data_IF_796356370818
#
_entry.id   IF_796356370818
#
_cell.length_a   1.000
_cell.length_b   1.000
_cell.length_c   1.000
_cell.angle_alpha   90.00
_cell.angle_beta   90.00
_cell.angle_gamma   90.00
#
_symmetry.space_group_name_H-M   'P 1'
#
loop_
_entity.id
_entity.type
_entity.pdbx_description
1 polymer ?
#
# COMPACT_ATOMS: atom_id res chain seq x y z
N UNK A 1 -7.69 17.84 -13.27
CA UNK A 1 -7.21 18.06 -12.03
C UNK A 1 -5.29 17.80 -11.79
N UNK A 2 -4.63 18.52 -12.18
CA UNK A 2 -3.13 18.46 -12.28
C UNK A 2 -3.10 17.80 -10.62
N UNK A 3 -2.40 16.57 -10.92
CA UNK A 3 -2.30 16.16 -9.45
C UNK A 3 -1.02 16.94 -8.40
N UNK A 4 -1.37 17.15 -7.40
CA UNK A 4 -0.74 18.25 -6.64
C UNK A 4 0.36 17.02 -6.30
N UNK A 5 1.43 17.02 -5.99
CA UNK A 5 2.55 15.97 -5.42
C UNK A 5 2.03 16.41 -3.86
N UNK A 6 1.58 15.58 -3.07
CA UNK A 6 1.12 15.62 -1.45
C UNK A 6 2.69 15.95 -0.71
N UNK A 7 2.63 16.84 0.19
CA UNK A 7 4.31 16.99 0.90
C UNK A 7 4.13 16.86 2.52
N UNK A 8 5.08 16.27 2.94
CA UNK A 8 5.38 16.62 4.59
C UNK A 8 6.85 16.16 4.03
N UNK A 9 7.68 17.95 4.36
CA UNK A 9 8.84 17.74 4.88
C UNK A 9 9.43 17.66 6.63
N UNK A 10 10.43 17.00 7.03
CA UNK A 10 10.88 17.04 8.19
C UNK A 10 11.94 18.65 8.09
N UNK A 11 11.62 19.12 9.30
CA UNK A 11 12.91 20.09 9.11
C UNK A 11 13.68 20.30 10.17
N UNK A 12 13.03 19.99 11.30
CA UNK A 12 13.59 19.51 12.70
C UNK A 12 12.82 18.87 13.15
N UNK A 13 13.75 17.37 13.70
CA UNK A 13 13.33 16.12 14.15
C UNK A 13 14.37 16.06 15.25
N UNK A 14 13.84 15.39 16.45
CA UNK A 14 14.82 15.37 17.65
C UNK A 14 15.34 14.04 17.51
N UNK A 15 15.50 13.36 18.49
CA UNK A 15 16.60 11.94 18.54
C UNK A 15 15.58 10.91 18.55
N UNK A 16 13.68 11.12 17.96
CA UNK A 16 12.94 10.34 17.70
C UNK A 16 12.37 9.69 16.39
N UNK A 17 12.28 8.36 16.42
CA UNK A 17 12.00 7.70 15.14
C UNK A 17 10.15 7.64 15.03
N UNK A 18 9.89 7.68 13.63
CA UNK A 18 8.23 7.42 13.48
C UNK A 18 7.37 6.02 13.82
N UNK A 19 6.63 6.17 14.77
CA UNK A 19 5.90 5.14 15.24
C UNK A 19 4.99 4.24 14.07
N UNK A 20 4.91 3.28 14.13
CA UNK A 20 4.05 2.32 12.81
C UNK A 20 2.65 1.36 13.81
N UNK A 21 1.68 1.50 12.75
CA UNK A 21 0.24 0.79 13.52
C UNK A 21 0.14 0.56 12.47
N UNK A 22 -0.87 -1.07 13.19
CA UNK A 22 -1.64 -1.13 11.52
C UNK A 22 -2.54 0.05 11.36
N UNK A 23 -3.34 0.15 9.90
CA UNK A 23 -3.96 1.05 9.24
C UNK A 23 -5.54 0.37 9.29
N UNK A 24 -6.31 1.53 9.53
CA UNK A 24 -7.70 1.50 9.40
C UNK A 24 -7.70 0.85 8.26
N UNK A 25 -8.40 0.23 7.96
CA UNK A 25 -8.67 -0.32 6.20
C UNK A 25 -9.60 0.22 5.59
N UNK A 26 -10.49 1.49 6.34
CA UNK A 26 -11.44 2.26 5.65
C UNK A 26 -11.01 3.81 5.36
N UNK A 27 -9.87 3.88 5.85
CA UNK A 27 -9.25 4.94 5.73
C UNK A 27 -8.28 5.75 4.64
N UNK A 28 -8.95 6.48 4.26
CA UNK A 28 -8.01 7.12 2.76
C UNK A 28 -6.99 8.13 3.31
N UNK A 29 -6.17 8.33 3.09
CA UNK A 29 -4.98 9.40 3.72
C UNK A 29 -3.79 9.98 2.91
N UNK A 30 -3.81 10.96 3.06
CA UNK A 30 -2.35 11.44 2.56
C UNK A 30 -0.83 11.54 3.40
N UNK A 31 0.09 11.96 3.12
CA UNK A 31 1.07 12.55 4.24
C UNK A 31 1.00 13.79 4.41
N UNK A 32 1.30 14.32 5.71
CA UNK A 32 0.98 14.98 6.51
C UNK A 32 -0.29 15.86 6.87
N UNK A 33 -0.82 14.74 6.99
CA UNK A 33 -2.86 14.55 7.58
C UNK A 33 -2.28 14.01 8.98
N UNK A 34 -2.94 14.81 9.67
CA UNK A 34 -3.12 14.03 11.23
C UNK A 34 -4.16 13.11 11.75
N UNK A 35 -3.13 11.94 12.08
CA UNK A 35 -3.29 10.39 12.02
C UNK A 35 -4.08 10.81 14.16
N UNK A 36 -4.76 9.47 13.56
CA UNK A 36 -5.61 9.37 15.06
C UNK A 36 -5.32 7.69 15.42
N UNK A 37 -5.18 7.19 16.65
CA UNK A 37 -5.53 6.00 16.91
C UNK A 37 -6.90 5.40 17.30
N UNK A 38 -7.71 4.37 16.95
CA UNK A 38 -8.82 3.78 16.92
C UNK A 38 -8.66 2.70 17.38
N UNK A 39 -9.56 1.44 18.20
CA UNK A 39 -10.15 0.91 18.41
C UNK A 39 -11.47 -0.12 17.10
N UNK A 40 -10.69 -0.96 16.68
CA UNK A 40 -11.61 -1.90 16.10
C UNK A 40 -11.32 -3.21 16.04
N UNK A 41 -12.53 -4.01 16.78
CA UNK A 41 -12.61 -5.37 17.13
C UNK A 41 -11.80 -5.11 18.58
N UNK A 42 -10.79 -5.52 18.43
CA UNK A 42 -9.79 -5.95 19.92
C UNK A 42 -7.91 -5.35 19.09
N UNK A 43 -8.11 -4.37 18.27
CA UNK A 43 -6.69 -4.05 17.32
C UNK A 43 -6.60 -2.37 17.98
N UNK A 44 -6.04 -2.00 18.45
CA UNK A 44 -5.19 -0.15 17.82
C UNK A 44 -5.02 0.02 16.78
N UNK A 45 -5.98 0.37 15.47
CA UNK A 45 -5.44 0.61 14.08
C UNK A 45 -4.97 2.19 14.19
N UNK A 46 -4.73 2.73 13.39
CA UNK A 46 -4.32 4.53 13.09
C UNK A 46 -5.12 4.67 11.22
N UNK A 47 -5.63 5.37 11.55
CA UNK A 47 -6.33 6.03 10.65
C UNK A 47 -6.21 7.95 10.49
N UNK A 48 -6.89 8.93 9.54
CA UNK A 48 -7.15 10.18 9.30
C UNK A 48 -7.99 10.30 11.08
N UNK A 49 -7.42 11.38 11.49
CA UNK A 49 -7.84 12.01 12.58
C UNK A 49 -9.23 12.85 12.15
N UNK A 50 -10.29 12.69 13.07
CA UNK A 50 -11.61 13.09 13.15
C UNK A 50 -11.86 14.95 14.13
N UNK A 51 -10.44 14.66 14.53
CA UNK A 51 -10.32 16.39 14.92
C UNK A 51 -10.90 16.03 16.98
N UNK A 52 -11.01 14.55 16.99
CA UNK A 52 -11.40 14.38 18.34
C UNK A 52 -10.50 14.11 19.15
N UNK A 53 -9.30 12.98 18.69
CA UNK A 53 -8.45 12.72 19.46
C UNK A 53 -7.33 12.71 18.53
N UNK A 54 -6.20 14.20 17.57
CA UNK A 54 -5.33 13.81 17.38
C UNK A 54 -4.04 13.28 17.83
N UNK A 55 -2.99 12.00 17.33
CA UNK A 55 -2.41 11.66 17.88
C UNK A 55 -0.82 12.09 17.43
N UNK A 56 -0.75 12.03 15.84
CA UNK A 56 0.48 12.75 15.29
C UNK A 56 0.06 12.98 13.76
N UNK A 57 1.64 12.82 12.68
CA UNK A 57 1.38 13.41 11.77
C UNK A 57 2.16 12.63 11.28
N UNK A 58 0.95 12.12 9.93
CA UNK A 58 1.12 10.56 8.99
C UNK A 58 1.91 11.04 8.29
N UNK A 59 3.27 10.31 8.21
CA UNK A 59 4.24 10.68 7.33
C UNK A 59 4.47 10.02 6.12
N UNK A 60 3.93 8.60 5.95
CA UNK A 60 4.12 7.83 4.51
C UNK A 60 2.91 6.59 4.92
N UNK A 61 1.99 6.55 3.86
CA UNK A 61 1.97 5.59 3.29
C UNK A 61 1.92 5.30 1.83
N UNK A 62 3.09 5.00 1.12
CA UNK A 62 3.36 5.11 -0.18
C UNK A 62 1.88 3.92 -0.66
N UNK A 63 1.07 4.59 -1.62
CA UNK A 63 0.51 3.92 -2.08
C UNK A 63 1.16 3.40 -3.61
N UNK A 64 1.66 3.17 -4.03
CA UNK A 64 2.82 2.42 -5.01
C UNK A 64 3.84 1.95 -3.94
N UNK A 65 3.77 0.19 -4.32
CA UNK A 65 5.38 -0.45 -3.93
C UNK A 65 5.24 -0.43 -5.91
N UNK A 66 6.64 -0.13 -5.88
CA UNK A 66 7.62 -0.51 -6.93
C UNK A 66 7.28 -1.70 -7.57
N UNK A 67 6.52 -1.39 -8.73
CA UNK A 67 5.98 -2.99 -9.47
C UNK A 67 6.85 -2.58 -10.82
N UNK A 68 7.09 -4.14 -10.71
CA UNK A 68 7.81 -4.33 -12.21
C UNK A 68 6.76 -5.19 -13.11
N UNK A 69 7.04 -5.05 -14.40
CA UNK A 69 6.11 -6.52 -14.90
C UNK A 69 7.22 -7.44 -15.39
N UNK A 70 6.56 -8.33 -15.12
CA UNK A 70 7.25 -9.70 -16.01
C UNK A 70 6.47 -10.21 -16.91
N UNK A 71 6.73 -10.07 -18.53
CA UNK A 71 6.11 -10.44 -19.63
C UNK A 71 6.99 -12.04 -19.95
N UNK A 72 5.76 -12.27 -20.52
CA UNK A 72 5.56 -13.82 -21.43
C UNK A 72 6.71 -14.91 -19.75
N UNK A 73 6.39 -14.96 -18.96
CA UNK A 73 7.24 -15.87 -18.45
C UNK A 73 6.55 -16.91 -18.56
N UNK A 74 7.32 -17.87 -19.26
CA UNK A 74 7.18 -19.82 -18.84
C UNK A 74 6.75 -20.63 -17.62
N UNK A 75 5.92 -20.46 -17.84
CA UNK A 75 6.00 -21.83 -16.30
C UNK A 75 5.44 -23.10 -16.96
N UNK A 76 6.25 -24.15 -16.36
CA UNK A 76 5.89 -25.07 -16.75
C UNK A 76 5.42 -26.21 -15.67
N UNK A 77 4.43 -26.68 -15.83
CA UNK A 77 3.93 -27.60 -14.43
C UNK A 77 3.65 -28.96 -14.56
N UNK A 78 4.77 -29.77 -14.23
CA UNK A 78 4.57 -31.60 -14.41
C UNK A 78 3.39 -32.05 -13.38
N UNK A 79 2.67 -32.84 -14.45
CA UNK A 79 1.38 -33.45 -13.85
C UNK A 79 1.83 -35.14 -14.47
N UNK A 80 0.76 -35.76 -13.57
CA UNK A 80 0.14 -37.35 -14.37
C UNK A 80 -0.69 -37.06 -15.35
N UNK A 81 -0.46 -37.07 -16.75
CA UNK A 81 -1.35 -37.28 -17.49
C UNK A 81 -2.23 -38.60 -17.28
N UNK A 82 -3.59 -38.46 -17.51
CA UNK A 82 -4.50 -39.69 -18.22
C UNK A 82 -5.37 -38.97 -18.76
N UNK A 83 -5.47 -40.12 -19.82
CA UNK A 83 -6.17 -39.88 -21.11
C UNK A 83 -7.72 -39.67 -21.05
N UNK A 84 -8.58 -38.42 -21.83
CA UNK A 84 -9.61 -38.16 -21.31
C UNK A 84 -10.88 -38.95 -22.14
N UNK A 85 -9.99 -39.85 -23.02
CA UNK A 85 -11.05 -41.02 -23.80
C UNK A 85 -11.34 -40.11 -25.24
N UNK A 86 -10.48 -39.06 -25.80
CA UNK A 86 -10.92 -38.45 -26.54
C UNK A 86 -9.15 -38.10 -27.27
N UNK A 87 -8.43 -38.42 -26.94
CA UNK A 87 -7.64 -38.38 -27.53
C UNK A 87 -6.02 -37.08 -26.80
N UNK A 88 -6.91 -36.80 -25.55
CA UNK A 88 -5.80 -35.63 -24.85
C UNK A 88 -5.70 -36.07 -23.43
N UNK A 89 -4.44 -36.04 -22.89
CA UNK A 89 -4.38 -36.32 -21.10
C UNK A 89 -4.60 -34.82 -20.59
N UNK A 90 -4.92 -35.13 -19.58
CA UNK A 90 -5.64 -34.53 -18.52
C UNK A 90 -4.90 -34.43 -17.16
N UNK A 91 -4.47 -33.25 -16.49
CA UNK A 91 -4.01 -33.92 -15.13
C UNK A 91 -5.09 -34.57 -14.18
N UNK A 92 -4.57 -35.58 -13.47
CA UNK A 92 -5.89 -36.22 -12.98
C UNK A 92 -6.00 -35.90 -11.45
N UNK A 93 -5.00 -35.06 -10.63
CA UNK A 93 -4.80 -33.96 -9.48
C UNK A 93 -5.21 -32.29 -9.96
N UNK A 94 -5.28 -31.86 -8.90
CA UNK A 94 -4.77 -31.04 -8.89
C UNK A 94 -2.95 -30.56 -8.21
N UNK A 95 -2.49 -29.87 -9.58
CA UNK A 95 -1.16 -29.67 -9.99
C UNK A 95 -0.17 -28.04 -9.43
N UNK A 96 0.33 -27.25 -8.71
CA UNK A 96 0.84 -26.37 -8.53
C UNK A 96 2.21 -25.49 -8.96
N UNK A 97 2.97 -25.00 -9.40
CA UNK A 97 3.93 -24.19 -9.66
C UNK A 97 4.41 -22.75 -9.28
N UNK A 98 5.26 -22.77 -8.63
CA UNK A 98 5.74 -21.41 -8.23
C UNK A 98 5.90 -20.40 -9.08
N UNK A 99 5.72 -19.48 -9.58
CA UNK A 99 6.27 -18.33 -10.54
C UNK A 99 7.60 -17.91 -9.66
N UNK A 100 7.96 -16.56 -10.95
CA UNK A 100 9.19 -16.28 -10.16
C UNK A 100 9.11 -15.20 -9.25
N UNK A 101 7.75 -14.64 -9.20
CA UNK A 101 7.61 -13.55 -8.10
C UNK A 101 6.65 -13.62 -7.83
N UNK A 102 6.62 -13.07 -6.34
CA UNK A 102 5.57 -13.35 -5.70
C UNK A 102 4.43 -11.79 -5.62
N UNK A 103 3.56 -11.90 -5.01
CA UNK A 103 3.47 -10.16 -4.84
C UNK A 103 2.33 -9.67 -6.07
N UNK A 104 1.81 -10.37 -6.88
CA UNK A 104 1.25 -10.10 -8.06
C UNK A 104 0.08 -9.49 -7.90
N UNK A 105 -0.61 -7.92 -8.80
CA UNK A 105 -1.38 -7.67 -8.96
C UNK A 105 -2.73 -8.19 -9.97
N UNK A 106 -3.16 -8.87 -9.06
CA UNK A 106 -4.32 -9.92 -9.75
C UNK A 106 -5.21 -9.45 -10.98
N UNK A 107 -5.33 -8.13 -10.78
CA UNK A 107 -5.94 -7.47 -12.02
C UNK A 107 -5.38 -7.15 -13.55
N UNK A 108 -3.73 -7.38 -13.60
CA UNK A 108 -2.94 -7.35 -14.15
C UNK A 108 -2.38 -8.81 -14.72
N UNK A 109 -3.07 -9.97 -14.33
CA UNK A 109 -2.66 -11.31 -14.58
C UNK A 109 -3.57 -11.73 -15.85
N UNK A 110 -2.62 -12.33 -16.51
CA UNK A 110 -2.97 -12.73 -18.20
C UNK A 110 -2.36 -14.05 -18.27
N UNK A 111 -2.78 -15.24 -18.55
CA UNK A 111 -2.34 -16.53 -19.09
C UNK A 111 -2.95 -16.88 -20.54
N UNK A 112 -2.46 -17.31 -20.84
CA UNK A 112 -2.69 -18.48 -22.26
C UNK A 112 -3.48 -19.47 -22.17
N UNK A 113 -3.41 -20.31 -20.85
CA UNK A 113 -3.98 -21.29 -20.85
C UNK A 113 -5.65 -21.16 -19.61
N UNK A 114 -6.44 -21.35 -20.15
CA UNK A 114 -7.78 -21.26 -19.06
C UNK A 114 -8.11 -22.16 -17.88
N UNK A 115 -8.52 -21.88 -16.99
CA UNK A 115 -8.86 -22.13 -16.06
C UNK A 115 -7.88 -22.52 -14.64
N UNK A 116 -6.93 -22.06 -14.99
CA UNK A 116 -6.08 -21.79 -13.54
C UNK A 116 -6.42 -20.66 -12.43
N UNK A 117 -5.87 -21.50 -11.51
CA UNK A 117 -6.01 -20.22 -10.30
C UNK A 117 -4.81 -20.03 -9.57
N UNK A 118 -4.67 -18.18 -9.37
CA UNK A 118 -3.92 -17.74 -9.42
C UNK A 118 -3.94 -17.60 -7.32
N UNK A 119 -2.93 -17.80 -6.91
CA UNK A 119 -2.49 -17.25 -5.59
C UNK A 119 -1.61 -16.22 -5.60
N UNK A 120 -2.14 -14.85 -5.82
CA UNK A 120 -1.48 -13.86 -5.65
C UNK A 120 -0.40 -13.18 -4.77
N UNK A 121 -0.54 -13.64 -3.39
CA UNK A 121 0.11 -13.30 -2.69
C UNK A 121 1.35 -14.05 -2.54
N UNK A 122 1.19 -15.33 -2.97
CA UNK A 122 2.40 -15.92 -2.61
C UNK A 122 2.88 -16.48 -4.31
N UNK A 123 2.46 -16.05 -5.56
CA UNK A 123 2.90 -16.10 -6.40
C UNK A 123 2.84 -17.74 -7.18
N UNK A 124 1.82 -18.55 -6.30
CA UNK A 124 1.78 -20.10 -6.92
C UNK A 124 -0.10 -20.06 -7.86
N UNK A 125 1.18 -20.42 -9.21
CA UNK A 125 -0.16 -21.22 -9.73
C UNK A 125 -0.61 -22.51 -9.86
N UNK A 126 -1.99 -22.50 -10.08
CA UNK A 126 -3.04 -23.73 -9.53
C UNK A 126 -3.24 -24.29 -11.04
N UNK A 127 -2.92 -25.03 -11.21
CA UNK A 127 -4.00 -26.49 -12.57
C UNK A 127 -4.42 -27.19 -11.83
N UNK A 128 -6.39 -26.64 -11.75
CA UNK A 128 -7.02 -27.73 -11.21
C UNK A 128 -7.41 -29.26 -11.89
N UNK A 129 -7.45 -30.20 -11.47
CA UNK A 129 -7.59 -31.61 -12.02
C UNK A 129 -8.81 -31.29 -13.10
N UNK A 130 -7.97 -32.11 -14.43
CA UNK A 130 -8.71 -32.11 -15.86
C UNK A 130 -8.54 -30.88 -16.82
N UNK A 131 -7.15 -30.34 -16.30
CA UNK A 131 -6.48 -29.18 -17.09
C UNK A 131 -5.65 -30.21 -18.12
N UNK A 132 -5.71 -29.37 -19.79
CA UNK A 132 -5.19 -30.26 -20.61
C UNK A 132 -4.04 -30.18 -20.19
N UNK A 133 -3.15 -31.27 -20.72
CA UNK A 133 -1.79 -31.35 -20.79
C UNK A 133 -1.23 -30.62 -21.97
N UNK A 134 -0.01 -29.81 -22.54
CA UNK A 134 0.01 -29.30 -23.71
C UNK A 134 1.87 -29.31 -24.03
N UNK A 135 2.26 -29.77 -23.29
CA UNK A 135 3.79 -29.86 -22.80
C UNK A 135 4.23 -31.32 -22.56
N UNK A 136 5.37 -31.95 -23.69
CA UNK A 136 5.75 -33.02 -23.49
C UNK A 136 7.42 -31.95 -22.92
N UNK A 137 7.69 -32.69 -21.95
CA UNK A 137 8.84 -32.55 -20.97
C UNK A 137 9.88 -33.30 -21.58
N UNK A 138 9.81 -34.48 -21.21
CA UNK A 138 10.87 -35.33 -21.24
C UNK A 138 10.87 -35.90 -23.04
N UNK A 139 10.09 -35.33 -23.92
CA UNK A 139 10.24 -35.79 -25.14
C UNK A 139 10.35 -36.81 -25.32
N UNK A 140 8.90 -37.95 -24.81
CA UNK A 140 8.35 -38.90 -25.14
C UNK A 140 7.49 -39.37 -26.11
N UNK A 141 7.52 -38.04 -26.63
CA UNK A 141 6.18 -38.15 -27.17
C UNK A 141 4.39 -37.55 -26.88
N UNK A 142 4.39 -37.97 -25.62
CA UNK A 142 3.23 -37.67 -24.56
C UNK A 142 3.59 -36.07 -23.95
N UNK A 143 2.26 -35.55 -24.25
CA UNK A 143 2.11 -34.39 -23.24
C UNK A 143 2.41 -35.31 -21.35
N UNK A 144 3.32 -34.49 -20.95
CA UNK A 144 3.51 -34.66 -19.30
C UNK A 144 2.86 -33.93 -18.49
N UNK A 145 3.03 -32.20 -19.01
CA UNK A 145 3.15 -31.08 -18.24
C UNK A 145 2.37 -30.19 -18.91
N UNK A 146 1.85 -29.22 -18.05
CA UNK A 146 0.95 -28.01 -18.55
C UNK A 146 2.47 -26.75 -18.98
N UNK A 147 2.58 -26.51 -20.17
CA UNK A 147 3.22 -25.01 -20.15
C UNK A 147 2.06 -24.02 -20.55
N UNK A 148 2.57 -22.96 -19.76
CA UNK A 148 1.50 -21.39 -19.77
C UNK A 148 2.31 -20.22 -19.53
N UNK A 149 2.39 -19.71 -20.74
CA UNK A 149 2.90 -18.32 -20.92
C UNK A 149 2.15 -17.72 -20.05
N UNK A 150 3.02 -16.46 -18.73
CA UNK A 150 2.01 -15.45 -17.81
C UNK A 150 2.46 -14.32 -18.24
N UNK A 151 1.84 -13.38 -18.32
CA UNK A 151 2.41 -11.83 -18.42
C UNK A 151 1.53 -11.48 -16.92
N UNK A 152 2.45 -10.48 -15.83
CA UNK A 152 2.01 -9.97 -14.89
C UNK A 152 2.41 -8.90 -14.65
N UNK A 153 1.87 -8.13 -13.58
CA UNK A 153 2.75 -6.66 -12.72
C UNK A 153 2.66 -7.35 -11.30
N UNK A 154 3.75 -7.39 -10.84
CA UNK A 154 3.99 -8.02 -9.52
C UNK A 154 5.01 -6.87 -8.65
N UNK A 155 4.56 -6.43 -6.90
CA UNK A 155 5.32 -5.81 -6.37
C UNK A 155 6.91 -6.33 -5.90
N UNK A 156 7.36 -5.38 -6.36
CA UNK A 156 8.71 -5.44 -5.56
C UNK A 156 9.25 -5.24 -4.60
N UNK A 157 9.46 -6.85 -3.14
CA UNK A 157 9.65 -6.96 -1.99
C UNK A 157 10.69 -5.55 -1.79
N UNK A 158 10.69 -4.42 -0.76
CA UNK A 158 11.72 -3.37 -0.97
C UNK A 158 13.34 -4.19 -0.22
N UNK A 159 14.16 -3.43 -0.91
CA UNK A 159 15.63 -3.61 -0.65
C UNK A 159 15.47 -3.38 1.05
N UNK A 160 16.26 -3.68 1.96
CA UNK A 160 16.36 -3.37 3.59
C UNK A 160 17.01 -2.47 3.50
N UNK A 161 16.67 -1.17 3.77
CA UNK A 161 16.54 0.29 3.93
C UNK A 161 15.55 0.87 3.33
N UNK A 162 15.07 0.52 1.93
CA UNK A 162 13.41 1.00 1.83
C UNK A 162 12.07 1.38 2.12
N UNK A 163 11.84 2.32 2.82
CA UNK A 163 10.81 2.36 3.81
C UNK A 163 9.49 2.14 3.27
N UNK A 164 9.28 1.16 2.78
CA UNK A 164 7.65 1.14 2.00
C UNK A 164 6.74 0.39 2.38
N UNK A 165 5.86 0.99 3.44
CA UNK A 165 5.18 0.52 4.38
C UNK A 165 3.62 -0.43 3.77
N UNK A 166 3.87 0.13 1.91
CA UNK A 166 2.66 -0.81 1.27
C UNK A 166 1.84 -2.28 0.82
N UNK A 167 3.20 -3.15 1.50
CA UNK A 167 2.38 -4.16 1.78
C UNK A 167 2.23 -4.51 3.00
N UNK A 168 1.98 -3.88 4.13
CA UNK A 168 2.16 -4.14 5.55
C UNK A 168 0.42 -3.71 6.07
N UNK A 169 0.28 -3.24 5.67
CA UNK A 169 -0.82 -2.81 6.30
C UNK A 169 -0.72 -1.99 7.47
N UNK A 170 0.53 -0.98 7.19
CA UNK A 170 0.39 -0.31 8.82
C UNK A 170 0.75 0.95 7.99
N UNK A 171 0.69 2.39 8.83
CA UNK A 171 1.08 3.67 8.61
C UNK A 171 1.71 3.85 9.79
N UNK A 172 2.80 5.22 9.26
CA UNK A 172 3.83 5.64 10.27
C UNK A 172 3.59 7.00 10.40
N UNK A 173 3.62 7.02 11.72
CA UNK A 173 3.40 8.61 12.53
C UNK A 173 4.51 9.30 13.08
N UNK A 174 4.66 10.53 13.00
CA UNK A 174 5.54 11.45 13.94
C UNK A 174 4.29 12.11 14.69
N UNK A 175 4.77 11.59 16.06
CA UNK A 175 4.20 11.57 17.35
C UNK A 175 4.76 13.22 17.87
N UNK A 176 6.15 12.95 18.04
CA UNK A 176 7.58 13.47 19.37
C UNK A 176 7.59 15.03 18.49
N UNK A 177 8.03 15.30 19.25
CA UNK A 177 7.90 17.19 18.93
C UNK A 177 8.87 17.71 17.99
N UNK A 178 8.93 18.31 17.20
CA UNK A 178 9.81 18.33 15.75
C UNK A 178 8.87 20.01 15.37
N UNK A 179 9.63 20.28 14.28
CA UNK A 179 9.07 21.56 12.84
C UNK A 179 8.86 20.40 12.23
N UNK A 180 7.77 20.66 11.30
CA UNK A 180 7.62 19.54 10.18
C UNK A 180 6.82 20.85 9.18
N UNK A 181 6.77 20.70 7.94
CA UNK A 181 5.96 21.89 6.80
C UNK A 181 5.19 20.42 6.24
N UNK A 182 4.03 21.00 5.84
CA UNK A 182 2.60 20.29 5.16
C UNK A 182 2.12 20.99 4.47
N UNK A 183 1.81 20.52 3.07
CA UNK A 183 0.36 20.90 2.37
C UNK A 183 -1.74 20.26 3.03
N UNK A 184 -0.97 19.69 4.31
CA UNK A 184 -2.36 19.21 4.68
C UNK A 184 -2.92 19.84 5.58
N UNK A 185 -3.37 21.12 5.11
CA UNK A 185 -4.26 22.38 5.94
C UNK A 185 -5.65 22.75 5.26
N UNK A 186 -6.46 23.22 6.75
CA UNK A 186 -7.58 24.12 5.78
C UNK A 186 -7.05 25.53 5.15
N UNK A 187 -6.79 25.26 3.64
CA UNK A 187 -6.75 26.49 2.99
C UNK A 187 -7.86 27.83 3.49
N UNK A 188 -9.07 27.37 4.00
CA UNK A 188 -10.02 28.57 4.01
C UNK A 188 -9.58 29.52 5.03
N UNK A 189 -8.76 28.87 6.38
CA UNK A 189 -8.23 30.03 7.45
C UNK A 189 -6.98 30.50 6.75
N UNK A 190 -6.91 31.64 8.13
CA UNK A 190 -5.40 32.85 8.40
C UNK A 190 -4.83 31.73 9.21
N UNK A 191 -3.68 31.92 8.70
CA UNK A 191 -2.55 31.06 9.48
C UNK A 191 -1.76 32.87 9.91
N UNK A 192 -1.69 33.26 11.15
CA UNK A 192 -0.52 33.56 11.64
C UNK A 192 0.83 33.04 12.55
N UNK A 193 1.65 33.77 12.74
CA UNK A 193 2.97 32.95 13.20
C UNK A 193 2.23 33.19 14.84
N UNK A 194 3.11 32.02 15.27
CA UNK A 194 2.46 31.87 16.88
C UNK A 194 0.67 31.48 16.56
N UNK A 195 0.02 31.49 15.55
CA UNK A 195 -1.36 31.03 16.31
C UNK A 195 -1.52 29.20 16.64
N UNK A 196 -2.50 29.14 17.32
CA UNK A 196 -2.74 27.41 17.98
C UNK A 196 -3.18 26.63 16.68
N UNK A 197 -2.97 25.73 16.41
CA UNK A 197 -3.13 24.73 15.24
C UNK A 197 -3.93 23.46 15.93
N UNK A 198 -5.07 23.17 15.27
CA UNK A 198 -5.84 22.01 15.44
C UNK A 198 -6.42 21.54 14.48
N UNK A 199 -6.77 20.17 15.12
CA UNK A 199 -7.13 19.32 13.98
C UNK A 199 -9.04 19.54 13.07
N UNK A 200 -8.98 19.35 11.99
CA UNK A 200 -10.41 19.59 11.65
C UNK A 200 -11.05 17.72 11.25
N UNK A 201 -12.43 17.51 11.13
CA UNK A 201 -12.96 16.42 11.09
C UNK A 201 -11.89 15.65 9.45
N UNK A 202 -11.49 16.14 8.95
CA UNK A 202 -10.86 15.87 7.72
C UNK A 202 -9.43 15.27 8.02
N UNK A 203 -8.85 15.74 9.04
CA UNK A 203 -7.27 15.45 9.59
C UNK A 203 -6.57 16.46 8.94
N UNK A 204 -6.96 17.73 8.81
CA UNK A 204 -6.38 18.96 8.31
C UNK A 204 -6.28 19.85 9.53
N UNK A 205 -4.68 20.63 9.11
CA UNK A 205 -4.71 21.85 10.32
C UNK A 205 -5.16 23.14 10.03
N UNK A 206 -5.78 23.31 11.03
CA UNK A 206 -7.15 24.65 11.04
C UNK A 206 -6.08 25.41 12.02
N UNK A 207 -6.79 26.88 11.87
CA UNK A 207 -6.45 27.28 13.27
C UNK A 207 -8.28 27.87 13.79
N UNK A 208 -9.07 27.61 13.33
CA UNK A 208 -9.95 27.29 13.98
C UNK A 208 -10.64 26.16 14.57
N UNK A 209 -11.17 26.67 15.82
CA UNK A 209 -11.05 25.82 17.21
C UNK A 209 -12.44 25.47 17.32
N UNK A 210 -12.36 24.27 16.47
CA UNK A 210 -13.90 23.25 16.53
C UNK A 210 -14.71 23.33 17.85
N UNK A 211 -14.43 23.42 18.96
CA UNK A 211 -14.66 23.75 20.47
C UNK A 211 -13.96 24.64 20.99
N UNK A 212 -14.60 24.97 22.34
CA UNK A 212 -13.44 26.23 23.24
C UNK A 212 -12.69 25.38 24.18
N UNK A 213 -12.60 23.72 24.15
CA UNK A 213 -12.02 22.65 25.27
C UNK A 213 -11.19 21.54 24.05
N UNK A 214 -11.17 22.04 22.66
CA UNK A 214 -10.76 21.37 21.51
C UNK A 214 -8.72 21.85 22.05
N UNK A 215 -8.06 20.50 22.08
CA UNK A 215 -6.55 20.77 22.34
C UNK A 215 -6.01 21.32 21.31
N UNK A 216 -5.16 22.17 21.10
CA UNK A 216 -4.56 22.61 20.32
C UNK A 216 -3.31 21.64 20.46
N UNK A 217 -2.88 21.08 19.26
CA UNK A 217 -1.93 20.02 19.19
C UNK A 217 -0.61 20.91 18.36
N UNK A 218 -0.17 22.29 17.32
CA UNK A 218 0.81 22.12 17.05
C UNK A 218 0.54 23.84 17.23
N UNK A 219 1.60 24.80 16.80
CA UNK A 219 1.71 26.08 16.44
C UNK A 219 2.22 26.74 15.29
N UNK A 220 1.54 27.12 15.09
CA UNK A 220 2.09 27.92 13.55
C UNK A 220 3.46 28.57 13.69
N UNK A 221 4.48 28.19 13.08
CA UNK A 221 6.15 28.47 12.90
C UNK A 221 6.17 30.00 11.67
N UNK A 222 5.68 28.77 10.64
CA UNK A 222 5.85 29.72 9.49
C UNK A 222 4.39 29.46 8.36
N UNK A 223 4.07 30.43 8.20
CA UNK A 223 2.38 30.55 7.35
C UNK A 223 2.67 30.73 6.35
N UNK A 224 1.87 29.57 5.34
CA UNK A 224 1.77 30.06 3.94
C UNK A 224 1.43 31.14 3.28
N UNK A 225 2.38 31.13 1.89
CA UNK A 225 2.57 32.02 1.03
C UNK A 225 2.22 32.13 -0.19
N UNK A 226 2.46 32.87 -1.30
CA UNK A 226 2.24 32.39 -2.63
C UNK A 226 3.23 31.81 -2.98
N UNK A 227 4.46 31.92 -2.47
CA UNK A 227 5.62 30.84 -3.04
C UNK A 227 5.85 30.17 -2.61
N UNK A 228 5.40 29.53 -1.37
CA UNK A 228 5.76 28.49 -0.20
C UNK A 228 4.05 27.99 0.08
N UNK A 229 3.70 27.45 -0.64
CA UNK A 229 2.05 26.56 -0.75
C UNK A 229 2.11 25.65 0.24
N UNK A 230 3.17 25.66 1.27
CA UNK A 230 3.21 24.60 2.60
C UNK A 230 3.43 25.39 3.81
N UNK A 231 2.62 24.92 5.07
CA UNK A 231 2.22 25.08 6.04
C UNK A 231 3.65 25.19 7.25
N UNK A 232 4.51 25.49 7.71
CA UNK A 232 5.30 25.37 8.69
C UNK A 232 4.58 25.35 10.43
N UNK A 233 5.05 24.00 10.66
CA UNK A 233 4.55 23.92 12.06
C UNK A 233 5.38 23.30 13.15
N UNK A 234 5.65 23.92 14.32
CA UNK A 234 5.95 23.05 15.61
C UNK A 234 4.75 22.41 15.91
N UNK A 235 5.34 20.76 15.76
CA UNK A 235 4.64 20.23 16.65
C UNK A 235 4.78 19.81 17.86
N UNK A 236 3.44 19.73 18.86
CA UNK A 236 4.19 19.89 20.65
C UNK A 236 4.75 18.13 20.86
#
# INVERSE_FOLDING_TARGET
>A
MSGRCVILRLIQIGSSLPVSFPTDPTSTFQAGQIGQLKVIGNEIVCGVSDGTAPFGIIDDINTSAFTAPSTDEVVVIPAVGVGDGYGHYISAIEVMKDMRHPSIVRSSFIADVEGLVLNDNNGILVAPAGTILNYDLDGDGINDSIRVIVSYTYRIANIPGDNTTIGSGRITLWFARGIFETDQFDTQQRYVVNATLFCNADGLLTTNQPTSSHPGIAMVSGPPTGINETLELLWY
#
